data_IF_530849565012
#
_entry.id   IF_530849565012
#
_cell.length_a   1.000
_cell.length_b   1.000
_cell.length_c   1.000
_cell.angle_alpha   90.00
_cell.angle_beta   90.00
_cell.angle_gamma   90.00
#
_symmetry.space_group_name_H-M   'P 1'
#
loop_
_entity.id
_entity.type
_entity.pdbx_description
1 polymer ?
#
# COMPACT_ATOMS: atom_id res chain seq x y z
N UNK A 1 -8.66 0.91 -15.17
CA UNK A 1 -8.70 2.18 -15.06
C UNK A 1 -7.48 2.48 -16.43
N UNK A 2 -8.07 3.12 -17.48
CA UNK A 2 -6.96 3.37 -18.49
C UNK A 2 -5.86 4.98 -18.10
N UNK A 3 -5.14 5.06 -18.67
CA UNK A 3 -4.29 6.33 -18.77
C UNK A 3 -5.07 7.53 -18.42
N UNK A 4 -5.40 8.05 -19.48
CA UNK A 4 -6.66 9.05 -20.01
C UNK A 4 -7.88 9.41 -19.10
N UNK A 5 -8.05 8.41 -18.12
CA UNK A 5 -9.04 8.39 -17.00
C UNK A 5 -9.13 10.10 -15.96
N UNK A 6 -9.86 10.87 -15.56
CA UNK A 6 -9.98 11.61 -14.58
C UNK A 6 -9.09 11.46 -13.76
N UNK A 7 -9.62 10.35 -12.82
CA UNK A 7 -9.06 9.25 -11.51
C UNK A 7 -7.66 8.68 -11.88
N UNK A 8 -6.75 8.54 -12.94
CA UNK A 8 -5.66 8.24 -12.96
C UNK A 8 -4.55 9.04 -12.59
N UNK A 9 -3.87 8.20 -11.29
CA UNK A 9 -2.87 8.96 -10.64
C UNK A 9 -2.00 9.33 -11.85
N UNK A 10 -1.96 10.85 -11.59
CA UNK A 10 -0.88 11.74 -12.33
C UNK A 10 0.37 11.46 -12.21
N UNK A 11 0.87 10.91 -11.03
CA UNK A 11 2.36 10.42 -10.64
C UNK A 11 2.95 9.48 -11.62
N UNK A 12 1.72 8.45 -11.72
CA UNK A 12 2.17 7.03 -13.15
C UNK A 12 2.03 7.43 -14.23
N UNK A 13 2.09 8.71 -15.01
CA UNK A 13 1.81 9.30 -16.24
C UNK A 13 3.38 8.81 -16.38
N UNK A 14 4.47 9.57 -15.63
CA UNK A 14 5.80 9.55 -15.87
C UNK A 14 6.41 7.78 -16.36
N UNK A 15 5.49 6.74 -16.22
CA UNK A 15 6.08 5.43 -15.74
C UNK A 15 5.32 4.69 -17.42
N UNK A 16 5.03 5.15 -18.03
CA UNK A 16 3.80 4.91 -19.40
C UNK A 16 3.29 3.57 -19.08
N UNK A 17 2.39 3.66 -18.11
CA UNK A 17 1.81 2.34 -17.55
C UNK A 17 0.30 3.29 -18.32
N UNK A 18 -0.08 1.84 -19.20
CA UNK A 18 -0.99 2.32 -20.13
C UNK A 18 -2.81 2.45 -18.98
N UNK A 19 -2.72 1.07 -18.48
CA UNK A 19 -3.62 0.94 -17.98
C UNK A 19 -3.65 0.63 -16.34
N UNK A 20 -4.29 0.98 -15.05
CA UNK A 20 -4.41 0.20 -14.00
C UNK A 20 -5.82 -0.79 -13.63
N UNK A 21 -5.28 -1.91 -13.49
CA UNK A 21 -6.09 -2.65 -12.64
C UNK A 21 -6.77 -2.58 -11.37
N UNK A 22 -8.21 -2.43 -10.83
CA UNK A 22 -7.82 -1.60 -9.36
C UNK A 22 -9.10 -2.49 -9.19
N UNK A 23 -9.16 -2.85 -7.85
CA UNK A 23 -10.16 -3.84 -7.22
C UNK A 23 -10.22 -2.95 -5.59
N UNK A 24 -11.15 -2.46 -5.71
CA UNK A 24 -12.05 -1.25 -4.59
C UNK A 24 -11.67 0.39 -5.52
N UNK A 25 -10.56 1.31 -3.95
CA UNK A 25 -10.37 2.54 -4.18
C UNK A 25 -9.24 3.50 -4.35
N UNK A 26 -8.79 3.88 -4.84
CA UNK A 26 -7.29 4.32 -4.87
C UNK A 26 -7.36 5.54 -3.42
N UNK A 27 -6.78 5.59 -2.71
CA UNK A 27 -6.34 6.45 -1.54
C UNK A 27 -6.15 7.67 -2.06
N UNK A 28 -6.91 9.01 -1.37
CA UNK A 28 -6.34 10.20 -1.50
C UNK A 28 -5.12 10.13 -0.47
N UNK A 29 -4.39 9.41 0.20
CA UNK A 29 -3.31 9.73 1.22
C UNK A 29 -2.59 8.58 1.17
N UNK A 30 -1.89 8.06 0.48
CA UNK A 30 -1.12 7.06 0.43
C UNK A 30 0.18 7.15 0.82
N UNK A 31 0.62 6.18 1.79
CA UNK A 31 1.85 5.62 1.90
C UNK A 31 2.68 4.38 1.87
N UNK A 32 3.69 4.52 1.25
CA UNK A 32 4.34 3.12 1.29
C UNK A 32 5.19 2.96 1.99
N UNK A 33 5.24 1.12 2.56
CA UNK A 33 5.83 1.05 3.61
C UNK A 33 6.29 -0.37 2.81
N UNK A 34 7.97 -0.76 2.48
CA UNK A 34 7.98 -2.00 2.00
C UNK A 34 9.38 -2.48 2.68
N UNK A 35 10.11 -3.39 2.65
CA UNK A 35 11.02 -3.91 3.60
C UNK A 35 10.85 -5.17 3.10
N UNK A 36 12.39 -6.12 4.03
CA UNK A 36 12.33 -7.24 3.69
C UNK A 36 11.53 -8.44 4.11
N UNK A 37 12.01 -9.80 3.05
CA UNK A 37 10.68 -10.73 4.23
C UNK A 37 11.04 -11.30 4.77
N UNK A 38 12.42 -11.51 5.52
CA UNK A 38 12.93 -12.00 6.45
C UNK A 38 13.59 -11.08 7.78
N UNK A 39 12.48 -10.08 7.98
CA UNK A 39 12.40 -9.14 8.64
C UNK A 39 12.66 -9.69 10.69
N UNK A 40 13.77 -8.76 11.60
CA UNK A 40 14.04 -9.25 12.86
C UNK A 40 12.89 -8.67 13.45
N UNK A 41 12.03 -9.54 14.95
CA UNK A 41 11.40 -9.56 15.34
C UNK A 41 10.84 -7.80 15.68
N UNK A 42 12.43 -7.21 15.87
CA UNK A 42 12.16 -5.74 15.96
C UNK A 42 12.09 -4.57 15.14
N UNK A 43 12.44 -5.16 13.56
CA UNK A 43 12.13 -4.42 12.51
C UNK A 43 10.70 -4.71 12.25
N UNK A 44 10.21 -5.74 12.57
CA UNK A 44 8.83 -6.08 12.26
C UNK A 44 7.30 -5.52 13.94
N UNK A 45 8.15 -5.10 14.81
CA UNK A 45 7.53 -4.62 16.08
C UNK A 45 7.14 -3.33 14.81
N UNK A 46 8.05 -2.37 14.67
CA UNK A 46 8.53 -0.72 14.34
C UNK A 46 7.77 -1.03 13.24
N UNK A 47 8.16 -2.00 12.33
CA UNK A 47 6.75 -2.06 10.62
C UNK A 47 5.23 -1.52 11.04
N UNK A 48 4.91 -2.39 11.82
CA UNK A 48 3.70 -2.55 12.38
C UNK A 48 3.06 -0.98 13.09
N UNK A 49 3.96 -0.81 14.38
CA UNK A 49 3.51 0.36 15.17
C UNK A 49 3.95 1.95 14.60
N UNK A 50 4.78 1.98 13.22
CA UNK A 50 4.59 2.74 12.08
C UNK A 50 3.81 3.13 11.36
N UNK A 51 2.77 2.52 10.84
CA UNK A 51 1.74 1.82 10.10
C UNK A 51 0.45 1.95 10.65
N UNK A 52 0.58 1.68 11.63
CA UNK A 52 -0.30 2.35 13.24
C UNK A 52 -0.64 3.70 13.34
N UNK A 53 0.35 4.33 13.34
CA UNK A 53 0.08 5.76 13.49
C UNK A 53 -0.22 6.47 12.27
N UNK A 54 0.24 6.02 11.11
CA UNK A 54 0.15 6.46 9.71
C UNK A 54 -1.41 6.32 9.45
N UNK A 55 -2.19 5.10 10.06
CA UNK A 55 -3.22 4.54 9.72
C UNK A 55 -4.21 5.81 11.00
N UNK A 56 -4.00 6.08 11.55
CA UNK A 56 -4.39 6.88 12.94
C UNK A 56 -4.49 7.78 12.35
N UNK A 57 -3.62 8.62 11.82
CA UNK A 57 -3.61 10.18 10.93
C UNK A 57 -4.48 10.25 9.92
N UNK A 58 -4.93 9.02 9.33
CA UNK A 58 -5.92 9.36 7.87
C UNK A 58 -4.97 9.10 6.83
N UNK A 59 -3.41 8.22 7.15
CA UNK A 59 -3.06 7.95 6.09
C UNK A 59 -3.56 5.90 5.28
N UNK A 60 -3.62 5.59 4.10
CA UNK A 60 -3.96 4.81 3.81
C UNK A 60 -2.49 3.77 3.36
N UNK A 61 -1.80 3.15 4.09
CA UNK A 61 -0.97 1.87 3.68
C UNK A 61 -1.05 1.54 2.94
N UNK A 62 0.35 1.64 1.89
CA UNK A 62 0.39 0.71 0.40
C UNK A 62 1.33 -0.38 1.11
N UNK A 63 1.55 -1.07 0.73
CA UNK A 63 2.57 -2.39 0.84
C UNK A 63 2.43 -3.53 -0.28
N UNK A 64 3.83 -4.61 -0.68
CA UNK A 64 3.57 -5.27 -1.71
C UNK A 64 2.85 -6.36 -1.38
N UNK A 65 2.40 -6.87 -0.12
CA UNK A 65 1.60 -8.03 0.07
C UNK A 65 2.71 -8.95 0.41
N UNK A 66 4.00 -8.97 0.75
CA UNK A 66 4.96 -9.82 1.04
C UNK A 66 4.63 -10.56 2.62
N UNK A 67 5.84 -11.25 3.00
CA UNK A 67 6.00 -12.00 4.43
C UNK A 67 6.52 -11.05 4.76
N UNK A 68 7.03 -10.48 6.00
CA UNK A 68 8.14 -10.19 6.75
C UNK A 68 7.67 -8.54 6.71
N UNK A 69 7.98 -6.99 6.63
CA UNK A 69 8.01 -6.16 6.82
C UNK A 69 6.55 -5.87 6.22
N UNK A 70 5.77 -5.66 4.84
CA UNK A 70 4.84 -5.49 3.96
C UNK A 70 3.64 -6.16 4.99
N UNK A 71 3.51 -7.40 5.29
CA UNK A 71 2.63 -8.00 6.44
C UNK A 71 2.42 -7.17 7.66
N UNK A 72 3.46 -6.88 8.27
CA UNK A 72 2.95 -6.12 9.47
C UNK A 72 2.98 -5.11 8.93
N UNK A 73 3.09 -4.02 7.91
CA UNK A 73 2.74 -2.74 7.31
C UNK A 73 0.95 -3.02 8.06
N UNK A 74 0.46 -3.96 7.20
CA UNK A 74 -0.99 -4.13 6.61
C UNK A 74 -1.31 -4.27 8.06
N UNK A 75 -1.03 -5.25 8.74
CA UNK A 75 -1.66 -5.52 10.10
C UNK A 75 -1.10 -4.16 11.18
N UNK A 76 -0.42 -3.31 11.18
CA UNK A 76 -0.99 -1.96 12.05
C UNK A 76 -1.60 -0.96 10.87
N UNK A 77 -1.79 -1.31 10.17
CA UNK A 77 -2.55 -0.44 9.24
C UNK A 77 -4.17 -0.52 10.04
N UNK A 78 -4.38 -2.13 9.27
CA UNK A 78 -6.16 -2.19 9.93
C UNK A 78 -5.84 -1.95 11.98
N UNK A 79 -5.19 -2.85 12.46
CA UNK A 79 -5.20 -2.27 13.52
C UNK A 79 -5.23 -0.68 14.61
N UNK A 80 -4.63 0.14 13.41
CA UNK A 80 -5.12 1.82 13.66
C UNK A 80 -6.52 1.98 13.14
N UNK A 81 -6.99 1.46 12.66
CA UNK A 81 -8.65 1.59 12.11
C UNK A 81 -8.56 2.08 11.25
N UNK A 82 -7.42 1.99 10.12
CA UNK A 82 -7.20 2.82 9.05
C UNK A 82 -7.37 1.59 7.63
N UNK A 83 -7.12 2.43 6.91
CA UNK A 83 -7.43 1.32 5.12
C UNK A 83 -5.96 0.86 5.03
N UNK A 84 -5.58 -0.18 3.82
CA UNK A 84 -4.48 -1.05 3.50
C UNK A 84 -4.70 -1.31 1.62
N UNK A 85 -3.68 -1.04 1.29
CA UNK A 85 -3.86 -1.77 -0.60
C UNK A 85 -2.41 -2.55 -0.74
N UNK A 86 -2.35 -3.58 -1.58
CA UNK A 86 -1.82 -4.23 -2.31
C UNK A 86 -1.73 -3.56 -3.14
N UNK A 87 0.05 -3.22 -3.72
CA UNK A 87 0.05 -3.16 -5.28
C UNK A 87 1.50 -4.24 -5.27
N UNK A 88 0.73 -5.60 -6.46
CA UNK A 88 1.55 -6.78 -6.44
C UNK A 88 2.53 -5.98 -7.50
N UNK A 89 3.81 -6.94 -7.09
CA UNK A 89 5.04 -6.26 -8.34
C UNK A 89 5.10 -6.75 -9.94
N UNK A 90 4.17 -7.72 -9.98
CA UNK A 90 3.73 -7.89 -11.63
C UNK A 90 2.76 -6.65 -11.58
N UNK A 91 2.32 -6.18 -12.55
CA UNK A 91 1.74 -4.76 -12.70
C UNK A 91 -0.04 -5.19 -13.60
N UNK A 92 -0.08 -5.84 -12.72
CA UNK A 92 -2.13 -6.40 -12.90
C UNK A 92 -2.34 -6.47 -11.74
N UNK A 93 -3.55 -5.39 -10.99
CA UNK A 93 -4.39 -5.18 -10.09
C UNK A 93 -3.72 -5.03 -8.69
N UNK A 94 -3.92 -3.75 -8.36
CA UNK A 94 -4.03 -2.96 -6.98
C UNK A 94 -5.30 -3.58 -6.22
N UNK A 95 -5.23 -4.56 -4.77
CA UNK A 95 -6.04 -4.97 -4.64
C UNK A 95 -6.54 -4.16 -3.33
N UNK A 96 -7.92 -3.97 -2.81
CA UNK A 96 -8.11 -3.03 -1.78
C UNK A 96 -9.23 -3.48 -0.91
N UNK A 97 -8.96 -3.99 0.10
CA UNK A 97 -9.84 -4.87 1.06
C UNK A 97 -9.64 -3.79 2.44
#
# INVERSE_FOLDING_TARGET
MPFFSREYPKKLLEWEIPALYLIGKLPERGFSIVGTRKASKEGKKKAREFAKGLAQNGFTVISGGASGIDLQAHLGALEGGGKTGIRPLRAFGIAYG
#
